data_IF_264247233505
#
_entry.id   IF_264247233505
#
_cell.length_a   1.000
_cell.length_b   1.000
_cell.length_c   1.000
_cell.angle_alpha   90.00
_cell.angle_beta   90.00
_cell.angle_gamma   90.00
#
_symmetry.space_group_name_H-M   'P 1'
#
loop_
_entity.id
_entity.type
_entity.pdbx_description
1 polymer ?
#
# COMPACT_ATOMS: atom_id res chain seq x y z
N UNK A 1 -17.76 5.82 -67.07
CA UNK A 1 -18.26 5.58 -66.12
C UNK A 1 -17.32 4.46 -64.73
N UNK A 2 -17.25 4.96 -63.62
CA UNK A 2 -18.15 5.73 -62.74
C UNK A 2 -16.71 6.66 -61.44
N UNK A 3 -17.01 7.51 -60.86
CA UNK A 3 -16.20 7.97 -59.98
C UNK A 3 -17.04 7.97 -59.07
N UNK A 4 -16.24 7.07 -57.97
CA UNK A 4 -16.59 7.00 -56.30
C UNK A 4 -15.92 8.01 -55.82
N UNK A 5 -17.00 8.88 -54.93
CA UNK A 5 -16.02 9.73 -54.09
C UNK A 5 -16.02 9.53 -52.82
N UNK A 6 -14.61 9.68 -52.19
CA UNK A 6 -14.17 9.70 -51.36
C UNK A 6 -15.08 10.74 -49.99
N UNK A 7 -15.57 10.60 -49.19
CA UNK A 7 -16.03 11.47 -48.18
C UNK A 7 -14.91 11.39 -46.64
N UNK A 8 -14.28 12.01 -46.87
CA UNK A 8 -13.29 12.47 -45.38
C UNK A 8 -14.20 13.02 -44.19
N UNK A 9 -14.68 11.99 -43.44
CA UNK A 9 -15.30 13.02 -42.65
C UNK A 9 -14.07 13.45 -40.91
N UNK A 10 -13.84 14.88 -41.38
CA UNK A 10 -12.69 15.35 -39.92
C UNK A 10 -13.68 15.62 -38.46
N UNK A 11 -13.35 13.99 -38.18
CA UNK A 11 -13.65 14.78 -36.68
C UNK A 11 -12.29 15.05 -35.54
N UNK A 12 -13.39 16.24 -34.99
CA UNK A 12 -12.18 17.14 -34.69
C UNK A 12 -12.36 16.52 -33.16
N UNK A 13 -10.94 15.92 -32.68
CA UNK A 13 -11.06 15.26 -31.23
C UNK A 13 -10.91 16.39 -30.34
N UNK A 14 -12.02 17.20 -29.53
CA UNK A 14 -11.65 17.38 -28.34
C UNK A 14 -11.14 16.86 -27.47
N UNK A 15 -9.44 17.08 -27.17
CA UNK A 15 -8.56 16.51 -25.83
C UNK A 15 -9.16 17.28 -24.91
N UNK A 16 -10.50 16.45 -24.01
CA UNK A 16 -10.52 17.31 -22.52
C UNK A 16 -8.62 16.45 -22.08
N UNK A 17 -8.01 17.60 -21.39
CA UNK A 17 -6.89 17.19 -20.72
C UNK A 17 -7.75 17.13 -18.87
N UNK A 18 -7.72 15.37 -18.72
CA UNK A 18 -8.23 15.13 -17.61
C UNK A 18 -6.83 15.50 -16.52
N UNK A 19 -6.76 16.78 -15.94
CA UNK A 19 -5.57 16.76 -14.71
C UNK A 19 -6.09 15.50 -14.00
N UNK A 20 -4.97 14.88 -13.62
CA UNK A 20 -4.78 13.21 -12.65
C UNK A 20 -4.25 13.81 -11.65
N UNK A 21 -5.31 14.32 -10.95
CA UNK A 21 -4.85 14.87 -9.60
C UNK A 21 -3.94 13.71 -8.75
N UNK A 22 -2.93 13.64 -7.96
CA UNK A 22 -1.82 13.48 -7.78
C UNK A 22 -2.70 12.48 -6.63
N UNK A 23 -1.85 11.43 -6.43
CA UNK A 23 -1.98 10.58 -5.87
C UNK A 23 -1.64 10.68 -4.14
N UNK A 24 -1.87 11.18 -3.06
CA UNK A 24 -1.59 11.40 -2.29
C UNK A 24 -1.01 10.26 -1.20
N UNK A 25 -0.11 10.51 -0.11
CA UNK A 25 0.41 9.42 0.79
C UNK A 25 -0.69 9.16 1.88
N UNK A 26 -1.20 8.95 2.12
CA UNK A 26 -2.02 8.19 3.39
C UNK A 26 -2.00 9.19 4.82
N UNK A 27 -2.27 9.77 5.63
CA UNK A 27 -1.54 10.17 7.01
C UNK A 27 -0.79 8.81 7.54
N UNK A 28 -1.96 7.96 7.81
CA UNK A 28 -1.20 6.16 8.47
C UNK A 28 -0.05 5.69 7.53
N UNK A 29 -0.07 6.05 6.91
CA UNK A 29 1.91 5.25 6.50
C UNK A 29 2.71 7.07 6.40
N UNK A 30 2.67 8.05 6.11
CA UNK A 30 2.92 9.18 7.07
C UNK A 30 3.79 8.67 8.50
N UNK A 31 2.57 8.72 9.29
CA UNK A 31 3.02 8.80 10.93
C UNK A 31 4.16 7.38 10.94
N UNK A 32 3.65 6.13 10.48
CA UNK A 32 4.30 4.83 10.48
C UNK A 32 6.08 5.30 9.97
N UNK A 33 5.85 5.89 8.73
CA UNK A 33 6.96 6.11 8.15
C UNK A 33 8.21 7.04 8.96
N UNK A 34 7.20 7.79 9.27
CA UNK A 34 8.18 8.85 10.33
C UNK A 34 8.74 8.03 11.17
N UNK A 35 8.13 7.66 12.42
CA UNK A 35 8.39 6.79 13.31
C UNK A 35 9.90 6.29 12.97
N UNK A 36 9.54 5.21 11.85
CA UNK A 36 10.99 4.60 11.62
C UNK A 36 12.42 5.33 10.59
N UNK A 37 12.10 6.70 10.56
CA UNK A 37 12.67 7.14 9.66
C UNK A 37 12.66 6.81 7.99
N UNK A 38 12.00 6.34 7.86
CA UNK A 38 11.14 5.76 6.47
C UNK A 38 11.04 6.98 5.75
N UNK A 39 11.08 7.22 4.37
CA UNK A 39 10.15 8.35 3.60
C UNK A 39 8.93 7.43 3.42
N UNK A 40 7.41 8.41 3.74
CA UNK A 40 6.15 7.83 3.53
C UNK A 40 6.26 7.67 2.11
N UNK A 41 6.90 7.60 1.07
CA UNK A 41 6.27 7.52 -0.33
C UNK A 41 6.58 6.09 -0.76
N UNK A 42 8.70 5.67 0.11
CA UNK A 42 9.26 4.89 0.37
C UNK A 42 8.02 3.43 0.38
N UNK A 43 7.78 3.90 2.33
CA UNK A 43 6.39 2.67 2.49
C UNK A 43 5.47 2.23 1.76
N UNK A 44 5.00 3.81 1.42
CA UNK A 44 3.44 3.52 0.73
C UNK A 44 3.74 3.27 -0.96
N UNK A 45 4.23 3.23 -1.64
CA UNK A 45 5.19 2.73 -3.14
C UNK A 45 4.80 1.20 -2.72
N UNK A 46 5.54 0.61 -1.61
CA UNK A 46 5.58 -0.96 -1.24
C UNK A 46 4.55 -1.67 -1.36
N UNK A 47 3.77 -1.06 -0.15
CA UNK A 47 2.32 -1.43 -0.28
C UNK A 47 1.17 -1.26 -1.34
N UNK A 48 1.39 -0.37 -2.09
CA UNK A 48 0.93 -0.39 -3.18
C UNK A 48 1.17 -1.45 -4.27
N UNK A 49 2.59 -1.85 -4.23
CA UNK A 49 3.16 -2.95 -5.47
C UNK A 49 2.35 -3.88 -4.95
N UNK A 50 2.37 -4.23 -3.74
CA UNK A 50 2.21 -5.43 -2.68
C UNK A 50 0.48 -5.93 -2.76
N UNK A 51 0.08 -4.95 -2.44
CA UNK A 51 -1.46 -5.14 -2.32
C UNK A 51 -2.73 -4.09 -2.99
N UNK A 52 -2.38 -3.18 -3.82
CA UNK A 52 -3.37 -2.21 -4.84
C UNK A 52 -4.41 -3.21 -5.09
N UNK A 53 -5.18 -2.80 -4.77
CA UNK A 53 -6.78 -3.06 -5.10
C UNK A 53 -7.67 -2.27 -5.67
N UNK A 54 -8.08 -1.56 -6.86
CA UNK A 54 -8.56 -0.96 -7.55
C UNK A 54 -10.58 -0.80 -6.95
N UNK A 55 -11.10 0.35 -7.10
CA UNK A 55 -12.51 0.41 -6.22
C UNK A 55 -13.44 -0.51 -6.61
N UNK A 56 -13.64 -0.77 -7.68
CA UNK A 56 -14.03 -1.78 -8.21
C UNK A 56 -14.45 -3.51 -7.67
N UNK A 57 -12.84 -3.84 -7.59
CA UNK A 57 -12.61 -4.82 -6.49
C UNK A 57 -12.25 -5.04 -5.58
N UNK A 58 -12.48 -3.99 -4.79
CA UNK A 58 -12.71 -3.92 -3.43
C UNK A 58 -14.16 -4.04 -3.53
N UNK A 59 -15.22 -2.99 -4.21
CA UNK A 59 -16.91 -3.24 -4.39
C UNK A 59 -17.41 -4.43 -4.28
N UNK A 60 -16.05 -5.34 -5.18
CA UNK A 60 -16.07 -6.69 -5.33
C UNK A 60 -16.85 -7.91 -3.97
N UNK A 61 -15.35 -7.57 -2.98
CA UNK A 61 -15.16 -8.53 -1.74
C UNK A 61 -16.07 -7.76 -1.08
N UNK A 62 -15.82 -6.83 -0.53
CA UNK A 62 -16.47 -5.72 0.42
C UNK A 62 -18.33 -5.89 0.67
N UNK A 63 -18.83 -6.22 2.00
CA UNK A 63 -19.87 -6.58 2.46
C UNK A 63 -20.91 -5.18 1.68
N UNK A 64 -20.73 -3.93 2.48
CA UNK A 64 -21.21 -2.82 2.19
C UNK A 64 -20.47 -1.88 1.52
N UNK A 65 -20.93 -1.34 0.61
CA UNK A 65 -20.37 -0.53 -0.32
C UNK A 65 -19.95 0.92 -0.41
N UNK A 66 -20.29 1.10 1.10
CA UNK A 66 -20.19 2.40 1.32
C UNK A 66 -18.56 2.82 1.39
N UNK A 67 -18.61 4.20 1.78
CA UNK A 67 -17.11 4.82 1.58
C UNK A 67 -16.09 3.89 1.04
N UNK A 68 -16.33 3.72 -0.32
CA UNK A 68 -15.16 2.54 -1.32
C UNK A 68 -14.27 4.04 -1.12
N UNK A 69 -13.41 3.35 -0.95
CA UNK A 69 -11.99 4.68 -1.87
C UNK A 69 -11.92 4.68 -3.11
N UNK A 70 -11.72 6.30 -3.84
CA UNK A 70 -12.28 6.77 -4.96
C UNK A 70 -10.88 6.15 -5.97
N UNK A 71 -9.55 5.97 -5.27
CA UNK A 71 -8.27 5.48 -6.17
C UNK A 71 -7.81 4.07 -5.28
N UNK A 72 -7.34 3.36 -6.41
CA UNK A 72 -6.50 1.99 -5.89
C UNK A 72 -6.07 2.28 -4.53
N UNK A 73 -6.08 1.11 -3.71
CA UNK A 73 -5.70 1.15 -2.13
C UNK A 73 -5.10 -0.39 -1.94
N UNK A 74 -4.16 0.25 -1.20
CA UNK A 74 -3.65 -1.26 -0.41
C UNK A 74 -4.40 -1.95 0.39
N UNK A 75 -4.62 -3.26 0.48
CA UNK A 75 -5.68 -3.93 0.65
C UNK A 75 -5.13 -4.96 2.08
N UNK A 76 -5.81 -4.56 3.53
CA UNK A 76 -5.05 -4.74 4.78
C UNK A 76 -5.60 -6.78 4.60
N UNK A 77 -6.90 -7.45 4.15
CA UNK A 77 -7.10 -8.88 4.13
C UNK A 77 -6.64 -9.12 2.90
N UNK A 78 -5.12 -9.16 2.69
CA UNK A 78 -5.04 -9.95 1.94
C UNK A 78 -3.66 -11.00 2.12
N UNK A 79 -3.61 -12.19 1.55
CA UNK A 79 -2.70 -13.24 1.83
C UNK A 79 -2.09 -13.65 0.70
N UNK A 80 -0.96 -14.21 0.56
CA UNK A 80 -0.29 -14.46 -0.54
C UNK A 80 0.22 -16.18 0.05
N UNK A 81 0.38 -16.86 -0.99
CA UNK A 81 0.32 -18.55 -0.39
C UNK A 81 1.17 -19.07 -1.42
N UNK A 82 2.54 -18.88 -1.68
CA UNK A 82 3.05 -19.90 -2.26
C UNK A 82 3.12 -19.59 -3.88
N UNK A 83 2.83 -18.31 -3.90
CA UNK A 83 3.03 -17.20 -5.15
C UNK A 83 1.24 -16.91 -5.13
N UNK A 84 -0.02 -17.79 -5.48
CA UNK A 84 -1.39 -17.24 -5.21
C UNK A 84 -1.64 -16.60 -4.21
N UNK A 85 -2.32 -15.21 -4.32
CA UNK A 85 -3.21 -14.42 -3.91
C UNK A 85 -4.65 -14.42 -3.61
N UNK A 86 -4.62 -14.19 -2.32
CA UNK A 86 -6.50 -14.09 -1.67
C UNK A 86 -6.75 -13.13 -1.45
N UNK A 87 -7.84 -12.39 -1.61
CA UNK A 87 -8.43 -11.33 -1.40
C UNK A 87 -9.81 -11.44 -0.15
N UNK A 88 -9.88 -10.99 1.24
CA UNK A 88 -10.99 -11.24 2.10
C UNK A 88 -11.76 -9.56 2.56
N UNK A 89 -12.98 -9.93 2.47
CA UNK A 89 -13.57 -8.70 2.64
C UNK A 89 -13.45 -8.27 4.52
N UNK A 90 -12.93 -9.08 5.26
CA UNK A 90 -12.55 -8.55 6.76
C UNK A 90 -11.51 -9.29 7.10
N UNK A 91 -10.99 -8.78 8.15
CA UNK A 91 -9.20 -9.47 8.92
C UNK A 91 -10.01 -10.60 9.65
N UNK A 92 -11.29 -11.12 10.06
CA UNK A 92 -11.96 -12.08 10.56
C UNK A 92 -11.88 -13.33 9.38
N UNK A 93 -11.96 -13.02 8.38
CA UNK A 93 -12.47 -14.42 7.17
C UNK A 93 -10.52 -14.13 6.36
N UNK A 94 -10.12 -13.19 6.26
CA UNK A 94 -8.30 -13.46 6.33
C UNK A 94 -7.93 -14.15 7.35
N UNK A 95 -7.96 -13.73 8.57
CA UNK A 95 -7.45 -14.69 9.93
C UNK A 95 -8.11 -16.20 9.45
N UNK A 96 -9.36 -16.47 9.94
CA UNK A 96 -9.75 -18.16 9.00
C UNK A 96 -9.35 -18.64 7.98
N UNK A 97 -8.88 -17.98 7.31
CA UNK A 97 -8.44 -18.88 5.94
C UNK A 97 -7.17 -18.96 6.10
N UNK A 98 -5.88 -18.17 7.07
CA UNK A 98 -4.55 -18.13 7.18
C UNK A 98 -4.79 -19.52 8.27
N UNK A 99 -5.49 -19.59 9.15
CA UNK A 99 -5.77 -20.63 9.44
C UNK A 99 -5.53 -22.21 9.29
N UNK A 100 -6.31 -22.13 8.20
CA UNK A 100 -6.52 -23.18 7.28
C UNK A 100 -5.30 -23.29 6.22
N UNK A 101 -4.69 -22.46 5.77
CA UNK A 101 -3.24 -22.41 5.06
C UNK A 101 -2.21 -23.04 5.90
N UNK A 102 -2.20 -22.22 7.25
CA UNK A 102 -1.02 -22.54 8.15
C UNK A 102 -0.89 -24.22 8.42
N UNK A 103 -1.84 -24.92 8.68
CA UNK A 103 -2.28 -26.15 8.15
C UNK A 103 -1.85 -27.02 7.18
N UNK A 104 -1.44 -26.47 5.86
CA UNK A 104 -1.18 -27.06 4.56
C UNK A 104 0.34 -26.73 4.05
N UNK A 105 0.80 -25.06 4.58
CA UNK A 105 2.14 -24.44 3.96
C UNK A 105 2.98 -24.31 5.04
N UNK A 106 4.47 -24.65 5.03
CA UNK A 106 4.92 -23.55 5.79
C UNK A 106 5.10 -22.04 5.56
N UNK A 107 5.01 -21.47 6.99
CA UNK A 107 4.95 -20.21 6.79
C UNK A 107 5.93 -19.18 5.76
N UNK A 108 6.87 -19.53 5.47
CA UNK A 108 7.96 -19.23 4.46
C UNK A 108 7.15 -19.01 3.33
N UNK A 109 6.18 -19.51 3.18
CA UNK A 109 5.04 -19.38 1.63
C UNK A 109 4.38 -18.35 1.74
N UNK A 110 3.50 -17.90 3.11
CA UNK A 110 2.65 -17.25 3.48
C UNK A 110 3.04 -16.16 3.92
N UNK A 111 2.95 -14.74 2.74
CA UNK A 111 2.89 -13.09 3.05
C UNK A 111 1.45 -12.67 3.77
N UNK A 112 1.36 -11.56 4.76
CA UNK A 112 0.35 -11.25 5.13
C UNK A 112 -0.04 -9.89 4.99
N UNK A 113 -0.88 -9.14 5.38
CA UNK A 113 -1.28 -7.98 5.36
C UNK A 113 -1.19 -6.88 4.21
N UNK A 114 -1.28 -5.50 4.30
CA UNK A 114 -0.95 -4.52 3.04
C UNK A 114 0.21 -4.49 2.32
N UNK A 115 1.59 -4.72 3.61
CA UNK A 115 2.52 -4.90 2.83
C UNK A 115 3.57 -6.35 2.73
N UNK A 116 2.14 -7.22 2.36
CA UNK A 116 2.94 -8.93 2.28
C UNK A 116 4.10 -9.31 3.30
N UNK A 117 3.92 -8.74 4.98
CA UNK A 117 5.04 -9.31 5.41
C UNK A 117 5.01 -10.87 5.46
N UNK A 118 6.18 -11.36 5.21
CA UNK A 118 6.45 -12.98 4.84
C UNK A 118 6.14 -13.21 6.67
N UNK A 119 5.28 -13.91 7.10
CA UNK A 119 5.04 -14.91 8.37
C UNK A 119 6.40 -15.78 8.84
N UNK A 120 6.96 -16.84 7.89
CA UNK A 120 8.27 -17.48 8.05
C UNK A 120 9.55 -16.78 8.40
N UNK A 121 9.79 -15.58 7.76
CA UNK A 121 10.88 -14.91 8.22
C UNK A 121 10.58 -13.78 8.94
N UNK A 122 9.87 -13.04 8.98
CA UNK A 122 9.45 -12.35 9.73
C UNK A 122 8.21 -11.85 10.95
N UNK A 123 7.76 -12.57 11.14
CA UNK A 123 6.44 -13.26 11.74
C UNK A 123 7.21 -13.20 13.43
N UNK A 124 8.45 -12.51 13.88
CA UNK A 124 8.66 -12.13 15.14
C UNK A 124 8.44 -10.94 15.14
N UNK A 125 7.98 -9.97 14.31
CA UNK A 125 7.10 -8.50 14.51
C UNK A 125 5.74 -8.76 14.64
N UNK A 126 4.91 -9.93 14.73
CA UNK A 126 4.14 -10.08 15.27
C UNK A 126 3.67 -11.01 16.87
N UNK A 127 3.22 -10.27 17.48
CA UNK A 127 2.40 -11.10 18.58
C UNK A 127 1.27 -12.52 18.63
N UNK A 128 0.59 -12.08 17.45
CA UNK A 128 -0.23 -13.09 16.86
C UNK A 128 -0.59 -13.18 15.32
N UNK A 129 -0.47 -14.04 14.91
CA UNK A 129 -1.32 -13.95 13.31
C UNK A 129 -2.83 -13.23 13.16
N UNK A 130 -3.53 -12.80 14.63
CA UNK A 130 -4.46 -12.09 14.33
C UNK A 130 -3.91 -10.62 14.17
N UNK A 131 -3.01 -10.69 14.82
CA UNK A 131 -2.03 -9.04 14.94
C UNK A 131 -1.50 -8.73 13.48
N UNK A 132 -1.14 -9.49 12.93
CA UNK A 132 -0.33 -9.73 11.36
C UNK A 132 -1.18 -8.96 10.54
N UNK A 133 -2.65 -9.22 10.61
CA UNK A 133 -3.87 -8.43 9.67
C UNK A 133 -4.04 -7.12 10.31
N UNK A 134 -3.46 -6.74 11.26
CA UNK A 134 -4.02 -5.08 11.89
C UNK A 134 -2.83 -4.00 10.89
N UNK A 135 -3.71 -3.05 10.05
CA UNK A 135 -2.76 -2.28 9.57
C UNK A 135 -1.64 -1.35 9.86
N UNK A 136 -2.00 -0.76 11.11
CA UNK A 136 -0.51 -0.25 11.66
C UNK A 136 0.38 -1.10 12.02
N UNK A 137 0.01 -2.12 12.46
CA UNK A 137 0.77 -3.15 13.29
C UNK A 137 2.01 -3.90 12.02
N UNK A 138 1.02 -4.48 10.68
CA UNK A 138 1.61 -4.53 9.43
C UNK A 138 2.35 -3.59 8.76
N UNK A 139 1.97 -2.28 9.03
CA UNK A 139 3.06 -0.96 8.28
C UNK A 139 3.98 -1.23 9.30
N UNK A 140 4.13 -1.48 10.39
CA UNK A 140 4.83 -0.77 11.22
C UNK A 140 6.26 -1.95 11.35
N UNK A 141 5.80 -3.58 10.72
CA UNK A 141 6.87 -4.57 10.26
C UNK A 141 7.08 -4.01 9.20
N UNK A 142 6.74 -3.70 8.29
CA UNK A 142 7.53 -3.44 6.94
C UNK A 142 8.18 -2.30 7.19
N UNK A 143 7.93 -1.04 7.67
CA UNK A 143 8.60 -0.13 7.86
C UNK A 143 10.06 -0.82 8.43
N UNK A 144 9.94 -1.23 9.61
CA UNK A 144 11.35 -1.86 10.45
C UNK A 144 11.91 -2.69 9.25
N UNK A 145 11.91 -3.44 8.68
CA UNK A 145 11.84 -4.36 7.49
C UNK A 145 12.65 -3.57 6.64
N UNK A 146 12.21 -2.39 5.60
CA UNK A 146 12.86 -1.70 4.94
C UNK A 146 13.84 -0.90 5.55
N UNK A 147 14.10 0.27 6.60
CA UNK A 147 14.77 0.20 7.20
C UNK A 147 16.17 -0.60 7.61
N UNK A 148 15.97 -1.68 7.80
CA UNK A 148 16.64 -2.53 8.05
C UNK A 148 17.78 -2.93 6.63
N UNK A 149 16.88 -3.09 5.77
CA UNK A 149 17.51 -3.02 4.47
C UNK A 149 18.19 -1.96 3.85
N UNK A 150 17.54 -0.81 4.26
CA UNK A 150 18.36 0.87 3.71
C UNK A 150 20.13 0.44 4.63
N UNK A 151 19.92 0.56 5.97
CA UNK A 151 21.38 0.38 7.10
C UNK A 151 22.04 -0.74 6.28
N UNK A 152 21.40 -2.11 5.71
CA UNK A 152 22.62 -2.89 5.00
C UNK A 152 23.16 -2.41 3.92
N UNK A 153 22.73 -1.35 3.17
CA UNK A 153 23.26 -0.78 1.98
C UNK A 153 22.64 0.90 1.66
N UNK A 154 23.25 1.84 2.45
CA UNK A 154 22.20 3.03 2.58
C UNK A 154 22.68 3.85 1.29
N UNK A 155 21.57 4.71 0.96
CA UNK A 155 21.80 6.08 -0.43
C UNK A 155 20.54 5.73 -1.20
N UNK A 156 20.21 4.48 -1.13
CA UNK A 156 19.24 4.17 -2.55
C UNK A 156 18.00 3.41 -1.90
N UNK A 157 16.60 4.03 -1.47
CA UNK A 157 15.41 3.39 -0.99
C UNK A 157 14.92 2.37 -1.94
N UNK A 158 14.83 3.09 -3.15
CA UNK A 158 14.65 1.85 -4.32
C UNK A 158 15.64 0.52 -4.08
N UNK A 159 16.51 0.76 -3.82
CA UNK A 159 17.83 -0.73 -3.06
C UNK A 159 17.24 -1.17 -2.02
N UNK A 160 16.82 -0.83 -1.10
CA UNK A 160 16.61 -0.99 0.00
C UNK A 160 14.65 -1.89 -0.34
N UNK A 161 14.17 -1.29 -1.36
CA UNK A 161 12.42 -1.69 -1.55
C UNK A 161 13.51 -3.23 -2.48
N UNK A 162 13.89 -3.36 -3.09
CA UNK A 162 14.62 -4.09 -3.63
C UNK A 162 14.76 -5.61 -2.99
N UNK A 163 15.60 -5.29 -1.59
CA UNK A 163 16.16 -6.07 -0.93
C UNK A 163 14.75 -6.42 0.12
N UNK A 164 14.00 -5.64 0.77
CA UNK A 164 12.42 -6.16 1.20
C UNK A 164 11.97 -7.02 0.38
N UNK A 165 11.86 -6.90 -0.80
CA UNK A 165 10.70 -8.26 -1.41
C UNK A 165 11.81 -9.21 -1.78
N UNK A 166 13.57 -9.01 -2.23
CA UNK A 166 14.24 -10.13 -2.03
C UNK A 166 15.43 -9.72 -1.85
N UNK A 167 15.82 -10.20 -0.65
CA UNK A 167 17.16 -10.08 0.07
C UNK A 167 17.91 -10.74 -0.65
N UNK A 168 18.44 -11.36 -1.29
CA UNK A 168 19.23 -12.26 -2.38
C UNK A 168 19.43 -11.47 -3.71
N UNK A 169 18.89 -10.10 -3.71
CA UNK A 169 19.26 -9.30 -4.89
C UNK A 169 18.46 -9.84 -6.02
N UNK A 170 19.07 -9.95 -7.35
CA UNK A 170 19.44 -10.48 -8.62
C UNK A 170 18.05 -9.78 -9.49
N UNK A 171 17.29 -10.83 -10.41
CA UNK A 171 16.37 -10.00 -11.33
C UNK A 171 14.99 -9.76 -10.31
N UNK A 172 14.75 -10.46 -9.80
CA UNK A 172 13.34 -10.29 -8.80
C UNK A 172 13.66 -9.04 -8.20
N UNK A 173 14.62 -8.63 -7.42
CA UNK A 173 14.56 -7.32 -7.12
C UNK A 173 14.65 -6.64 -8.08
N UNK A 174 15.33 -6.53 -9.20
CA UNK A 174 15.64 -5.64 -9.90
C UNK A 174 13.87 -5.40 -10.65
N UNK A 175 13.37 -6.00 -10.91
CA UNK A 175 11.62 -6.08 -11.30
C UNK A 175 10.98 -5.35 -10.48
N UNK A 176 11.52 -5.95 -9.22
CA UNK A 176 10.47 -5.62 -8.18
C UNK A 176 10.84 -3.87 -8.08
N UNK A 177 11.95 -3.33 -8.38
CA UNK A 177 12.31 -1.60 -8.08
C UNK A 177 11.69 -0.37 -9.40
N UNK A 178 11.68 -1.63 -10.43
CA UNK A 178 11.11 -0.60 -11.29
C UNK A 178 10.02 -0.69 -10.98
N UNK A 179 8.79 -1.51 -10.46
CA UNK A 179 7.66 -1.05 -10.30
C UNK A 179 7.50 -0.21 -8.82
N UNK A 180 8.19 -0.49 -8.00
CA UNK A 180 8.20 0.65 -6.58
C UNK A 180 8.83 1.97 -7.32
N UNK A 181 9.50 1.94 -8.23
CA UNK A 181 9.93 3.41 -9.00
C UNK A 181 8.85 3.99 -9.46
N UNK A 182 7.76 3.15 -10.51
CA UNK A 182 6.96 3.93 -11.09
C UNK A 182 5.49 4.62 -9.95
N UNK A 183 5.47 4.00 -9.04
CA UNK A 183 4.87 4.67 -8.01
C UNK A 183 5.47 6.08 -7.32
N UNK A 184 6.80 5.36 -6.53
CA UNK A 184 7.41 7.20 -6.51
C UNK A 184 7.25 7.93 -7.64
N UNK A 185 7.58 7.85 -8.92
CA UNK A 185 7.22 8.83 -9.13
C UNK A 185 5.89 9.87 -9.80
N UNK A 186 4.90 8.66 -9.27
CA UNK A 186 3.32 9.05 -9.76
C UNK A 186 3.23 10.21 -8.07
N UNK A 187 3.97 9.57 -7.26
CA UNK A 187 3.51 10.63 -5.81
C UNK A 187 4.31 11.45 -5.38
N UNK A 188 5.69 11.76 -6.39
CA UNK A 188 6.50 12.73 -6.01
C UNK A 188 5.77 14.34 -7.29
N UNK A 189 5.05 13.79 -8.29
CA UNK A 189 4.20 14.53 -8.72
C UNK A 189 3.53 14.75 -8.72
N UNK A 190 2.79 14.94 -7.67
CA UNK A 190 1.88 15.96 -6.80
C UNK A 190 3.04 16.61 -6.22
N UNK A 191 2.02 18.16 -6.27
CA UNK A 191 2.69 19.33 -5.81
C UNK A 191 2.39 19.20 -3.94
N UNK A 192 3.81 18.54 -3.59
CA UNK A 192 3.74 18.68 -1.54
C UNK A 192 2.55 19.56 -1.30
N UNK A 193 1.87 19.51 -0.81
CA UNK A 193 0.61 20.23 0.37
C UNK A 193 1.65 20.87 1.08
N UNK A 194 2.10 21.94 0.80
CA UNK A 194 3.23 22.79 2.05
C UNK A 194 1.83 22.83 3.16
N UNK A 195 2.53 22.46 4.48
CA UNK A 195 1.64 22.53 5.42
C UNK A 195 2.13 24.15 5.73
N UNK A 196 1.30 25.10 5.39
CA UNK A 196 1.60 26.13 5.53
C UNK A 196 1.58 26.51 6.74
N UNK A 197 2.25 25.73 8.11
CA UNK A 197 2.25 26.13 9.33
C UNK A 197 3.95 27.01 9.76
N UNK A 198 3.24 28.40 10.08
CA UNK A 198 4.34 29.49 10.29
C UNK A 198 5.37 28.92 11.23
N UNK A 199 6.42 29.40 11.25
CA UNK A 199 7.37 28.87 12.61
C UNK A 199 7.09 29.95 13.78
N UNK A 200 6.96 28.79 14.51
CA UNK A 200 6.75 29.49 16.40
C UNK A 200 5.27 29.76 17.06
N UNK A 201 4.69 28.94 17.86
CA UNK A 201 4.59 29.53 19.34
C UNK A 201 4.50 28.04 19.90
N UNK A 202 5.09 27.71 20.56
CA UNK A 202 4.87 26.84 21.88
C UNK A 202 4.06 27.19 22.51
N UNK A 203 3.77 26.30 23.21
CA UNK A 203 3.47 25.87 24.51
C UNK A 203 2.92 24.48 25.12
N UNK A 204 3.50 24.48 25.85
CA UNK A 204 3.85 22.64 26.69
C UNK A 204 2.51 22.07 26.91
N UNK A 205 2.08 21.77 26.31
CA UNK A 205 1.17 20.13 27.37
C UNK A 205 0.82 19.53 26.73
N UNK A 206 1.07 17.65 27.17
CA UNK A 206 0.81 16.75 26.62
C UNK A 206 -0.79 16.70 26.79
N UNK A 207 -1.52 16.98 26.00
CA UNK A 207 -2.89 16.54 26.16
C UNK A 207 -3.41 15.38 24.55
N UNK A 208 -3.34 14.06 24.71
CA UNK A 208 -3.73 13.73 23.69
C UNK A 208 -4.90 14.19 22.66
N UNK A 209 -4.41 14.85 21.62
CA UNK A 209 -5.07 14.75 20.17
C UNK A 209 -5.61 14.02 19.44
N UNK A 210 -7.20 13.64 19.38
CA UNK A 210 -7.32 12.75 18.82
C UNK A 210 -7.33 13.30 17.35
N UNK A 211 -7.01 12.09 16.44
CA UNK A 211 -6.94 12.55 14.69
C UNK A 211 -8.18 13.00 13.65
N UNK A 212 -8.15 13.76 13.33
CA UNK A 212 -8.98 14.61 12.57
C UNK A 212 -9.13 13.27 11.36
N UNK A 213 -10.23 13.31 11.07
CA UNK A 213 -11.15 12.19 9.76
C UNK A 213 -9.72 12.36 8.53
N UNK A 214 -8.94 12.00 8.64
CA UNK A 214 -8.08 11.07 7.97
C UNK A 214 -8.42 9.59 8.00
N UNK A 215 -8.56 8.74 6.68
CA UNK A 215 -8.73 7.27 6.51
C UNK A 215 -8.67 6.51 7.51
N UNK A 216 -9.38 6.02 8.53
CA UNK A 216 -9.37 5.39 9.24
C UNK A 216 -10.20 3.98 9.18
N UNK A 217 -9.07 3.27 8.43
CA UNK A 217 -9.53 1.78 8.51
C UNK A 217 -9.88 1.22 9.47
N UNK A 218 -11.34 1.40 9.05
CA UNK A 218 -12.60 0.85 10.49
C UNK A 218 -13.28 -0.64 9.62
N UNK A 219 -12.83 -1.62 10.37
CA UNK A 219 -13.29 -2.89 9.95
C UNK A 219 -14.79 -3.12 9.10
N UNK A 220 -14.87 -3.72 7.87
CA UNK A 220 -16.47 -3.35 7.78
C UNK A 220 -17.08 -4.97 8.47
N UNK A 221 -18.26 -4.31 8.91
CA UNK A 221 -18.81 -4.79 10.06
C UNK A 221 -18.55 -5.07 11.75
N UNK A 222 -18.00 -3.96 11.96
CA UNK A 222 -17.62 -3.64 13.40
C UNK A 222 -19.32 -2.68 14.24
N UNK A 223 -20.50 -2.54 13.44
CA UNK A 223 -21.20 -2.40 14.71
C UNK A 223 -22.28 -3.62 15.33
N UNK A 224 -22.58 -3.46 16.39
CA UNK A 224 -22.89 -4.37 17.07
C UNK A 224 -24.34 -5.10 16.19
#
# INVERSE_FOLDING_TARGET
MAYRRILIALMLAVSGSATAAGETVPEGYIRVAVAHGVPPEALYSVSLTETAMAPRSIAAVVRQKTNLPAVSRPWPWTINVAGKGYRYASRLEAWRALQVFMSRYSLKRIDVGLAQVNLGWNGHHFVSTWAAFDPYTNLNAAASILRECWERKPGSWLDAAGCYHHPAGGQAAARYKTIVKRHLVRLSGTPRQSSLLPPSLLPQTVAAIAPEPGFIWTEPGSEP
#
